data_IF_674033781961
#
_entry.id   IF_674033781961
#
_cell.length_a   1.000
_cell.length_b   1.000
_cell.length_c   1.000
_cell.angle_alpha   90.00
_cell.angle_beta   90.00
_cell.angle_gamma   90.00
#
_symmetry.space_group_name_H-M   'P 1'
#
loop_
_entity.id
_entity.type
_entity.pdbx_description
1 polymer ?
#
# COMPACT_ATOMS: atom_id res chain seq x y z
N UNK A 1 24.32 5.14 -5.35
CA UNK A 1 22.95 4.77 -5.56
C UNK A 1 22.30 5.79 -5.57
N UNK A 2 22.02 6.19 -4.10
CA UNK A 2 20.69 7.35 -3.84
C UNK A 2 20.92 8.45 -4.46
N UNK A 3 22.37 9.48 -5.20
CA UNK A 3 22.69 10.45 -5.99
C UNK A 3 22.08 9.80 -7.57
N UNK A 4 22.49 8.84 -7.65
CA UNK A 4 21.45 8.25 -9.41
C UNK A 4 20.01 8.39 -9.00
N UNK A 5 19.67 7.80 -8.49
CA UNK A 5 18.51 8.01 -7.66
C UNK A 5 17.84 9.68 -8.25
N UNK A 6 18.08 10.59 -7.34
CA UNK A 6 17.69 11.96 -7.22
C UNK A 6 18.18 12.77 -8.37
N UNK A 7 19.00 12.26 -9.44
CA UNK A 7 19.15 13.16 -11.01
C UNK A 7 17.95 12.25 -11.80
N UNK A 8 17.67 11.08 -11.62
CA UNK A 8 16.90 10.31 -12.75
C UNK A 8 15.50 10.95 -12.02
N UNK A 9 14.94 11.25 -10.81
CA UNK A 9 13.87 11.81 -10.27
C UNK A 9 13.79 13.46 -10.85
N UNK A 10 14.93 13.99 -10.59
CA UNK A 10 15.32 15.14 -11.33
C UNK A 10 14.70 15.93 -12.83
N UNK A 11 15.05 14.71 -13.59
CA UNK A 11 14.71 14.89 -15.24
C UNK A 11 13.50 14.46 -15.40
N UNK A 12 13.12 13.53 -14.51
CA UNK A 12 11.92 12.63 -15.31
C UNK A 12 10.21 13.69 -14.69
N UNK A 13 9.95 13.65 -15.51
CA UNK A 13 8.05 14.38 -15.76
C UNK A 13 7.04 13.42 -15.96
N UNK A 14 7.64 12.16 -16.17
CA UNK A 14 6.57 11.10 -16.07
C UNK A 14 6.78 10.39 -15.16
N UNK A 15 6.51 10.24 -13.92
CA UNK A 15 7.13 9.29 -13.00
C UNK A 15 5.91 8.07 -12.79
N UNK A 16 5.81 6.94 -12.28
CA UNK A 16 5.00 5.94 -12.02
C UNK A 16 5.98 5.43 -10.75
N UNK A 17 4.86 5.39 -9.60
CA UNK A 17 5.67 4.76 -8.32
C UNK A 17 4.86 3.06 -8.41
N UNK A 18 6.15 2.69 -8.04
CA UNK A 18 5.25 0.77 -7.63
C UNK A 18 5.76 0.66 -6.39
N UNK A 19 5.18 0.18 -5.60
CA UNK A 19 5.47 -0.03 -3.84
C UNK A 19 4.85 -1.15 -3.27
N UNK A 20 5.30 -1.98 -2.58
CA UNK A 20 4.93 -3.00 -1.35
C UNK A 20 5.25 -2.89 -0.12
N UNK A 21 4.97 -3.30 1.00
CA UNK A 21 5.47 -3.44 2.36
C UNK A 21 6.26 -2.85 2.98
N UNK A 22 7.42 -2.84 2.13
CA UNK A 22 8.35 -2.31 2.60
C UNK A 22 8.45 -0.45 2.61
N UNK A 23 7.62 -0.12 1.58
CA UNK A 23 7.53 1.54 1.55
C UNK A 23 7.10 2.25 3.01
N UNK A 24 6.31 0.67 3.87
CA UNK A 24 5.98 1.38 4.87
C UNK A 24 6.25 1.29 6.26
N UNK A 25 7.62 0.33 6.07
CA UNK A 25 8.45 -0.03 7.36
C UNK A 25 8.77 0.65 8.07
N UNK A 26 8.99 2.34 8.14
CA UNK A 26 9.34 3.75 8.50
C UNK A 26 8.30 4.13 9.43
N UNK A 27 6.89 4.16 8.92
CA UNK A 27 5.72 4.29 8.87
C UNK A 27 5.64 3.32 10.36
N UNK A 28 6.43 2.36 10.86
CA UNK A 28 6.01 1.11 11.95
C UNK A 28 5.32 0.25 11.24
N UNK A 29 5.04 -0.07 10.36
CA UNK A 29 4.29 -0.97 9.64
C UNK A 29 5.24 -2.74 9.20
N UNK A 30 5.28 -3.40 9.66
CA UNK A 30 6.29 -4.30 9.40
C UNK A 30 5.97 -4.84 7.92
N UNK A 31 6.82 -5.15 6.98
CA UNK A 31 6.85 -5.96 5.95
C UNK A 31 6.76 -7.34 5.66
N UNK A 32 6.79 -8.71 5.42
CA UNK A 32 6.29 -9.71 5.51
C UNK A 32 7.96 -10.61 5.68
N UNK A 33 8.70 -9.59 4.81
CA UNK A 33 9.93 -10.44 4.57
C UNK A 33 11.37 -10.18 4.98
N UNK A 34 11.33 -9.30 5.11
CA UNK A 34 12.67 -8.70 5.99
C UNK A 34 13.05 -9.48 7.19
N UNK A 35 13.97 -9.12 7.66
CA UNK A 35 14.48 -9.93 8.89
C UNK A 35 13.95 -9.66 10.40
N UNK A 36 12.99 -8.08 10.32
CA UNK A 36 12.51 -8.41 11.03
C UNK A 36 10.74 -8.19 10.70
N UNK A 37 10.45 -8.92 10.04
CA UNK A 37 9.31 -8.85 8.83
C UNK A 37 8.24 -9.80 9.56
N UNK A 38 7.00 -10.31 9.24
CA UNK A 38 6.06 -10.70 9.67
C UNK A 38 5.97 -12.33 9.83
N UNK A 39 6.90 -12.72 8.69
CA UNK A 39 7.16 -14.08 8.42
C UNK A 39 8.50 -14.09 8.85
N UNK A 40 8.95 -13.96 9.77
CA UNK A 40 9.87 -14.67 10.69
C UNK A 40 9.72 -14.41 12.26
N UNK A 41 8.62 -13.82 12.68
CA UNK A 41 7.67 -13.96 14.09
C UNK A 41 7.56 -15.23 14.03
N UNK A 42 7.56 -15.57 15.73
CA UNK A 42 7.15 -16.75 16.01
C UNK A 42 5.74 -16.85 16.77
N UNK A 43 4.82 -17.77 15.37
CA UNK A 43 3.29 -17.84 16.12
C UNK A 43 3.25 -19.49 16.07
N UNK A 44 2.09 -20.14 16.69
CA UNK A 44 1.60 -21.19 16.42
C UNK A 44 1.05 -21.92 14.93
N UNK A 45 1.53 -21.09 14.15
CA UNK A 45 1.21 -21.23 13.07
C UNK A 45 2.16 -20.72 12.16
N UNK A 46 2.44 -21.10 11.16
CA UNK A 46 3.91 -20.34 10.30
C UNK A 46 2.61 -19.19 9.92
N UNK A 47 3.61 -17.56 9.77
CA UNK A 47 2.34 -16.20 8.92
C UNK A 47 2.03 -16.76 8.00
N UNK A 48 2.39 -17.56 7.21
CA UNK A 48 2.43 -17.70 5.34
C UNK A 48 1.26 -18.41 5.55
N UNK A 49 0.88 -19.36 6.60
CA UNK A 49 -0.25 -20.13 6.52
C UNK A 49 -1.15 -19.46 7.36
N UNK A 50 -1.00 -18.80 8.54
CA UNK A 50 -2.43 -18.10 8.89
C UNK A 50 -2.84 -17.34 7.65
N UNK A 51 -2.00 -16.29 6.57
CA UNK A 51 -2.30 -15.51 5.57
C UNK A 51 -2.87 -16.36 4.45
N UNK A 52 -3.24 -17.26 4.52
CA UNK A 52 -3.79 -18.10 3.62
C UNK A 52 -5.00 -18.47 3.45
N UNK A 53 -5.57 -18.16 2.07
CA UNK A 53 -7.46 -18.23 2.16
C UNK A 53 -7.70 -19.62 2.56
N UNK A 54 -7.46 -20.73 2.90
CA UNK A 54 -7.69 -21.94 3.11
C UNK A 54 -7.87 -21.81 4.92
N UNK A 55 -6.71 -21.43 5.54
CA UNK A 55 -6.68 -21.19 6.94
C UNK A 55 -7.73 -20.34 7.13
N UNK A 56 -8.22 -19.33 7.24
CA UNK A 56 -9.05 -17.78 7.04
C UNK A 56 -10.12 -19.16 7.31
N UNK A 57 -10.73 -20.20 5.92
CA UNK A 57 -11.80 -20.91 6.31
C UNK A 57 -11.81 -21.60 7.06
N UNK A 58 -10.57 -22.24 7.51
CA UNK A 58 -10.22 -23.38 8.29
C UNK A 58 -10.49 -22.82 10.20
N UNK A 59 -9.65 -21.93 9.88
CA UNK A 59 -9.54 -21.41 11.36
C UNK A 59 -10.25 -19.76 11.41
N UNK A 60 -11.04 -19.39 10.88
CA UNK A 60 -11.30 -17.85 11.09
C UNK A 60 -11.04 -17.28 12.48
N UNK A 61 -11.50 -17.45 13.61
CA UNK A 61 -10.98 -16.54 14.69
C UNK A 61 -9.43 -16.54 14.63
N UNK A 62 -8.36 -17.42 14.64
CA UNK A 62 -7.09 -17.50 14.24
C UNK A 62 -6.76 -16.79 13.61
N UNK A 63 -7.09 -16.67 12.68
CA UNK A 63 -6.94 -16.05 10.97
C UNK A 63 -7.21 -14.15 11.81
N UNK A 64 -8.67 -13.89 12.04
CA UNK A 64 -8.63 -12.78 12.94
C UNK A 64 -7.88 -11.69 14.00
N UNK A 65 -7.67 -13.23 15.03
CA UNK A 65 -6.57 -12.96 16.31
C UNK A 65 -5.09 -12.27 15.69
N UNK A 66 -4.59 -13.16 14.86
CA UNK A 66 -3.35 -12.46 14.21
C UNK A 66 -3.14 -10.69 13.16
N UNK A 67 -4.86 -11.28 12.51
CA UNK A 67 -4.84 -10.22 11.26
C UNK A 67 -5.12 -8.67 12.41
N UNK A 68 -6.14 -9.34 13.34
CA UNK A 68 -5.70 -7.29 14.33
C UNK A 68 -4.79 -7.63 15.14
N UNK A 69 -3.77 -8.41 15.73
CA UNK A 69 -2.62 -7.93 16.66
C UNK A 69 -1.27 -7.49 15.47
N UNK A 70 -1.45 -7.37 13.79
CA UNK A 70 -0.39 -7.68 13.28
C UNK A 70 -0.79 -6.72 11.91
N UNK A 71 -1.19 -6.90 11.52
CA UNK A 71 -1.92 -6.14 10.35
C UNK A 71 -2.58 -5.11 10.05
N UNK A 72 -3.26 -4.71 11.99
CA UNK A 72 -3.92 -2.99 11.99
C UNK A 72 -3.13 -2.29 12.76
N UNK A 73 -2.23 -1.89 12.13
CA UNK A 73 -0.94 -0.66 12.88
C UNK A 73 -2.08 0.44 13.31
N UNK A 74 -2.76 0.60 14.07
CA UNK A 74 -3.08 2.16 14.77
C UNK A 74 -2.23 3.40 15.05
N UNK A 75 -2.40 4.39 14.24
CA UNK A 75 -1.32 5.64 14.36
C UNK A 75 -0.54 5.88 13.47
N UNK A 76 -0.49 4.74 12.77
CA UNK A 76 0.57 4.84 11.60
C UNK A 76 0.34 6.11 10.96
N UNK A 77 1.28 6.96 10.28
CA UNK A 77 1.33 8.21 9.81
C UNK A 77 2.57 7.74 8.37
N UNK A 78 1.81 8.49 7.56
CA UNK A 78 3.01 8.72 6.16
C UNK A 78 4.17 8.54 6.51
N UNK A 79 5.45 7.78 5.91
CA UNK A 79 6.59 8.64 5.98
C UNK A 79 7.21 9.46 5.04
N UNK A 80 8.62 9.83 5.05
CA UNK A 80 9.11 10.77 4.27
C UNK A 80 8.76 10.30 2.49
N UNK A 81 9.11 8.58 2.34
CA UNK A 81 8.75 8.19 0.91
C UNK A 81 7.04 8.80 0.53
N UNK A 82 6.18 8.21 1.86
CA UNK A 82 5.03 9.07 1.06
C UNK A 82 4.76 10.46 0.55
N UNK A 83 5.65 11.21 1.87
CA UNK A 83 4.91 12.86 1.97
C UNK A 83 6.15 12.75 0.11
N UNK A 84 7.43 12.62 -0.26
CA UNK A 84 8.02 12.47 -1.03
C UNK A 84 7.16 12.39 -2.63
N UNK A 85 6.31 11.54 -2.40
CA UNK A 85 5.14 11.11 -3.61
C UNK A 85 4.14 12.42 -3.52
N UNK A 86 3.80 12.27 -2.35
CA UNK A 86 2.83 13.48 -2.63
C UNK A 86 3.13 14.92 -3.17
N UNK A 87 4.48 14.80 -2.80
CA UNK A 87 5.01 16.14 -4.10
C UNK A 87 5.27 16.08 -5.13
N UNK A 88 5.71 14.79 -5.46
CA UNK A 88 6.01 14.86 -6.93
C UNK A 88 4.61 14.78 -7.50
N UNK A 89 3.42 14.60 -6.69
CA UNK A 89 2.13 14.25 -7.63
C UNK A 89 1.76 15.54 -8.02
N UNK A 90 1.72 16.44 -6.81
CA UNK A 90 1.26 17.97 -6.65
C UNK A 90 2.34 18.68 -7.69
N UNK A 91 3.55 18.32 -8.10
CA UNK A 91 3.66 18.90 -9.20
C UNK A 91 3.88 18.41 -10.76
N UNK A 92 2.80 17.59 -10.65
CA UNK A 92 2.05 16.77 -11.79
C UNK A 92 3.42 15.98 -12.21
N UNK A 93 4.35 15.78 -11.16
CA UNK A 93 5.41 14.37 -12.43
C UNK A 93 5.09 13.30 -11.86
N UNK A 94 4.37 12.72 -11.34
CA UNK A 94 4.07 11.42 -10.59
C UNK A 94 2.09 11.22 -11.08
N UNK A 95 2.33 10.28 -12.00
CA UNK A 95 1.22 10.11 -12.80
C UNK A 95 0.53 8.93 -12.22
N UNK A 96 1.02 7.39 -12.03
CA UNK A 96 0.22 7.03 -10.82
C UNK A 96 1.33 6.09 -9.46
N UNK A 97 0.37 5.63 -8.68
CA UNK A 97 0.49 5.18 -7.25
C UNK A 97 0.38 3.53 -7.62
N UNK A 98 0.69 2.73 -7.78
CA UNK A 98 0.29 0.98 -8.12
C UNK A 98 1.05 0.66 -6.74
N UNK A 99 0.52 0.00 -5.95
CA UNK A 99 0.39 -0.70 -4.73
C UNK A 99 -0.41 -1.76 -4.55
N UNK A 100 0.19 -2.89 -3.61
CA UNK A 100 -0.69 -3.88 -2.98
C UNK A 100 -0.89 -3.75 -1.44
N UNK A 101 -0.28 -2.53 -1.23
CA UNK A 101 -0.60 -2.09 0.63
C UNK A 101 -1.78 -2.16 0.72
N UNK A 102 -2.70 -2.29 2.09
CA UNK A 102 -3.51 -2.40 2.53
C UNK A 102 -3.74 -1.65 3.86
N UNK A 103 -2.50 -0.47 4.24
CA UNK A 103 -2.46 0.22 5.46
C UNK A 103 -3.21 1.66 4.81
N UNK A 104 -3.48 1.87 3.33
CA UNK A 104 -3.97 3.10 3.15
C UNK A 104 -3.45 4.54 3.27
N UNK A 105 -1.70 4.13 3.69
CA UNK A 105 -0.88 5.02 3.64
C UNK A 105 -0.51 6.13 2.61
N UNK A 106 -0.19 5.23 1.63
CA UNK A 106 -0.56 5.59 0.12
C UNK A 106 -1.31 6.44 -0.37
N UNK A 107 -2.69 6.27 -0.05
CA UNK A 107 -3.98 7.06 -0.38
C UNK A 107 -4.05 8.65 0.54
N UNK A 108 -3.73 8.57 2.33
CA UNK A 108 -3.08 9.20 3.24
C UNK A 108 -1.99 10.26 2.25
N UNK A 109 -1.29 10.09 1.89
CA UNK A 109 -0.23 10.94 1.12
C UNK A 109 -0.35 12.20 0.98
N UNK A 110 -1.98 12.63 0.95
CA UNK A 110 -1.97 13.82 0.43
C UNK A 110 -2.65 14.87 1.89
N UNK A 111 -1.62 14.51 3.15
CA UNK A 111 -2.63 15.21 4.27
C UNK A 111 -2.97 16.54 3.75
N UNK A 112 -2.77 17.28 3.48
CA UNK A 112 -3.34 18.88 2.87
C UNK A 112 -4.21 18.77 1.96
N UNK A 113 -5.18 17.76 1.34
CA UNK A 113 -6.15 18.14 0.75
C UNK A 113 -6.74 17.30 1.77
N UNK A 114 -8.50 18.48 2.19
CA UNK A 114 -9.36 17.62 2.71
C UNK A 114 -9.71 16.50 2.34
N UNK A 115 -8.81 16.08 2.71
CA UNK A 115 -8.26 14.66 2.46
C UNK A 115 -10.00 13.84 1.93
N UNK A 116 -10.40 13.17 1.12
CA UNK A 116 -10.97 12.35 0.84
C UNK A 116 -11.77 12.43 2.55
N UNK A 117 -12.66 13.20 2.61
CA UNK A 117 -13.35 13.58 3.80
C UNK A 117 -14.08 12.36 3.94
N UNK A 118 -13.53 11.98 4.45
CA UNK A 118 -13.95 10.73 5.44
C UNK A 118 -15.10 10.66 5.64
N UNK A 119 -15.35 9.57 5.53
CA UNK A 119 -16.73 9.40 5.93
C UNK A 119 -17.63 9.15 5.51
N UNK A 120 -17.34 9.90 4.28
CA UNK A 120 -19.05 10.07 3.37
C UNK A 120 -18.50 9.22 1.89
N UNK A 121 -18.32 7.84 2.48
CA UNK A 121 -18.61 7.32 1.21
C UNK A 121 -20.07 7.42 1.03
N UNK A 122 -20.70 7.88 -0.48
CA UNK A 122 -21.76 7.81 -0.61
C UNK A 122 -22.50 7.04 -0.53
N UNK A 123 -23.53 6.65 0.67
CA UNK A 123 -24.43 5.82 0.66
C UNK A 123 -25.01 5.21 -0.54
N UNK A 124 -24.55 3.89 -0.60
CA UNK A 124 -24.68 3.16 -1.86
C UNK A 124 -23.50 2.27 -2.56
N UNK A 125 -22.37 3.21 -2.21
CA UNK A 125 -20.85 2.51 -2.90
C UNK A 125 -20.76 0.71 -2.36
N UNK A 126 -21.99 0.42 -1.78
CA UNK A 126 -21.56 -1.17 -1.40
C UNK A 126 -21.72 -2.41 -2.77
N UNK A 127 -21.21 -1.25 -3.76
CA UNK A 127 -21.47 -2.52 -5.09
C UNK A 127 -19.64 -2.19 -5.97
N UNK A 128 -18.60 -2.71 -5.35
CA UNK A 128 -17.67 -2.53 -5.91
C UNK A 128 -18.01 -2.81 -7.52
N UNK A 129 -17.87 -2.45 -8.28
CA UNK A 129 -18.25 -2.68 -9.98
C UNK A 129 -17.30 -3.54 -10.32
N UNK A 130 -17.14 -4.33 -11.14
CA UNK A 130 -15.94 -5.68 -11.41
C UNK A 130 -14.80 -4.56 -12.31
N UNK A 131 -14.87 -3.30 -12.51
CA UNK A 131 -13.90 -2.53 -12.86
C UNK A 131 -13.56 -2.27 -12.11
N UNK A 132 -13.58 -1.59 -10.94
CA UNK A 132 -13.00 -1.08 -9.73
C UNK A 132 -11.58 -2.36 -9.18
N UNK A 133 -11.69 -3.97 -9.62
CA UNK A 133 -10.79 -4.63 -9.19
C UNK A 133 -9.47 -4.51 -10.14
N UNK A 134 -8.89 -3.58 -10.79
CA UNK A 134 -7.89 -3.59 -11.38
C UNK A 134 -7.11 -4.44 -11.05
N UNK A 135 -6.72 -5.35 -12.07
CA UNK A 135 -5.77 -6.62 -11.28
C UNK A 135 -4.67 -5.57 -11.71
N UNK A 136 -3.50 -5.44 -11.37
CA UNK A 136 -2.28 -5.06 -11.26
C UNK A 136 -1.73 -5.57 -12.52
N UNK A 137 -1.92 -6.66 -13.23
CA UNK A 137 -1.64 -6.62 -14.98
C UNK A 137 -2.26 -5.59 -15.55
N UNK A 138 -3.84 -5.35 -15.56
CA UNK A 138 -4.02 -4.09 -16.15
C UNK A 138 -3.93 -3.08 -15.80
N UNK A 139 -3.26 -2.75 -14.85
CA UNK A 139 -3.13 -1.59 -14.35
C UNK A 139 -1.95 -1.16 -15.38
N UNK A 140 -0.80 -2.23 -14.92
CA UNK A 140 0.26 -1.94 -16.00
C UNK A 140 0.00 -1.63 -17.25
N UNK A 141 -0.73 -2.80 -18.00
CA UNK A 141 -1.48 -2.41 -19.44
C UNK A 141 -1.57 -1.49 -19.75
N UNK A 142 -2.45 -0.34 -19.01
CA UNK A 142 -3.04 0.89 -19.28
C UNK A 142 -2.01 1.90 -19.12
N UNK A 143 -1.11 1.46 -18.17
CA UNK A 143 0.13 2.70 -17.96
C UNK A 143 1.29 2.67 -19.13
N UNK A 144 1.26 1.36 -20.05
CA UNK A 144 1.87 0.93 -21.11
C UNK A 144 1.86 1.19 -22.08
N UNK A 145 0.23 1.34 -22.74
CA UNK A 145 -0.47 2.08 -23.36
C UNK A 145 -0.54 3.14 -23.85
N UNK A 146 -0.65 3.84 -22.37
CA UNK A 146 -0.87 5.75 -22.31
C UNK A 146 0.47 6.38 -22.32
N UNK A 147 1.49 5.66 -22.77
CA UNK A 147 2.76 5.94 -22.93
C UNK A 147 3.12 6.13 -24.21
#
# INVERSE_FOLDING_TARGET
>A
MVQALEEILAKSSRIVFFGGAGVSTESGIPDFRSVDGLYHQKYAYPPETILSHTFWEENPEEFYRFYRDKLIVKGAKPNAAHLRLAKLEREGRLKAVVTQNIDGLLARRHENKKLLRAGKHPKGASKRTKEQDITYRNALERILQSA
#
